data_IF_042639718854
#
_entry.id   IF_042639718854
#
_cell.length_a   1.000
_cell.length_b   1.000
_cell.length_c   1.000
_cell.angle_alpha   90.00
_cell.angle_beta   90.00
_cell.angle_gamma   90.00
#
_symmetry.space_group_name_H-M   'P 1'
#
loop_
_entity.id
_entity.type
_entity.pdbx_description
1 polymer ?
#
# COMPACT_ATOMS: atom_id res chain seq x y z
N UNK A 1 14.70 -10.03 0.56
CA UNK A 1 14.10 -9.14 -0.53
C UNK A 1 13.62 -8.17 -0.51
N UNK A 2 13.87 -6.83 0.01
CA UNK A 2 12.47 -5.78 -0.50
C UNK A 2 12.25 -6.05 -1.66
N UNK A 3 10.69 -5.27 -1.80
CA UNK A 3 9.48 -5.72 -2.38
C UNK A 3 9.32 -4.18 -2.83
N UNK A 4 9.01 -4.15 -4.63
CA UNK A 4 8.77 -2.92 -4.77
C UNK A 4 7.25 -3.16 -4.90
N UNK A 5 6.29 -2.07 -4.66
CA UNK A 5 4.86 -1.86 -4.62
C UNK A 5 4.53 -0.70 -5.75
N UNK A 6 4.32 -0.66 -7.15
CA UNK A 6 3.92 1.04 -7.23
C UNK A 6 2.31 1.25 -7.06
N UNK A 7 2.59 2.23 -6.54
CA UNK A 7 1.12 3.06 -6.58
C UNK A 7 0.31 3.54 -7.81
N UNK A 8 -0.85 3.22 -8.27
CA UNK A 8 -1.42 3.61 -9.79
C UNK A 8 -1.92 5.32 -9.47
N UNK A 9 -1.94 5.67 -8.29
CA UNK A 9 -2.49 6.80 -7.96
C UNK A 9 -1.39 7.80 -8.39
N UNK A 10 -0.63 7.09 -8.86
CA UNK A 10 0.28 8.67 -9.97
C UNK A 10 0.33 7.94 -11.12
N UNK A 11 -0.39 7.14 -11.53
CA UNK A 11 -0.46 6.48 -13.25
C UNK A 11 -1.31 7.79 -13.73
N UNK A 12 -0.19 7.72 -14.97
CA UNK A 12 -1.78 8.35 -15.97
C UNK A 12 -3.39 7.25 -16.28
N UNK A 13 -3.72 7.88 -15.71
CA UNK A 13 -5.14 7.07 -16.02
C UNK A 13 -5.93 6.90 -17.56
N UNK A 14 -5.36 7.94 -18.54
CA UNK A 14 -5.48 7.41 -20.00
C UNK A 14 -4.51 6.22 -20.49
N UNK A 15 -3.55 6.24 -19.96
CA UNK A 15 -2.30 5.22 -20.03
C UNK A 15 -2.25 4.27 -19.09
N UNK A 16 -3.25 3.89 -18.04
CA UNK A 16 -3.10 3.14 -16.79
C UNK A 16 -2.70 1.67 -17.15
N UNK A 17 -3.38 0.78 -17.70
CA UNK A 17 -3.14 -0.27 -18.74
C UNK A 17 -1.38 -0.35 -19.04
N UNK A 18 -0.99 0.43 -19.42
CA UNK A 18 0.26 0.77 -20.50
C UNK A 18 1.11 0.65 -19.51
N UNK A 19 1.32 1.43 -18.54
CA UNK A 19 2.21 2.10 -17.17
C UNK A 19 2.15 0.73 -16.44
N UNK A 20 0.77 0.25 -15.94
CA UNK A 20 1.60 -1.13 -15.25
C UNK A 20 2.11 -2.56 -15.77
N UNK A 21 2.19 -2.05 -16.86
CA UNK A 21 2.78 -3.41 -17.73
C UNK A 21 4.26 -3.19 -18.15
N UNK A 22 4.64 -1.90 -18.15
CA UNK A 22 5.76 -1.39 -17.78
C UNK A 22 6.33 -1.60 -16.57
N UNK A 23 5.58 -1.23 -15.44
CA UNK A 23 5.93 -1.73 -14.20
C UNK A 23 6.28 -2.83 -13.60
N UNK A 24 5.48 -3.82 -14.15
CA UNK A 24 5.55 -5.56 -14.18
C UNK A 24 6.71 -5.62 -15.03
N UNK A 25 7.06 -5.45 -15.85
CA UNK A 25 8.25 -5.51 -17.03
C UNK A 25 9.49 -5.37 -15.81
N UNK A 26 9.33 -3.90 -15.26
CA UNK A 26 10.36 -3.54 -14.74
C UNK A 26 10.97 -4.35 -13.18
N UNK A 27 9.99 -5.13 -13.27
CA UNK A 27 10.10 -5.68 -11.83
C UNK A 27 9.69 -5.61 -10.78
N UNK A 28 8.02 -4.93 -10.83
CA UNK A 28 7.30 -4.70 -9.54
C UNK A 28 6.78 -5.99 -9.17
N UNK A 29 7.20 -6.30 -7.95
CA UNK A 29 6.65 -7.38 -7.11
C UNK A 29 4.84 -7.35 -7.01
N UNK A 30 3.70 -6.56 -6.58
CA UNK A 30 2.97 -6.02 -6.31
C UNK A 30 2.52 -4.64 -7.39
N UNK A 31 1.28 -4.58 -6.87
CA UNK A 31 0.76 -3.49 -7.72
C UNK A 31 -0.40 -2.91 -6.86
N UNK A 32 -0.20 -1.32 -5.91
CA UNK A 32 -1.05 -1.15 -4.97
C UNK A 32 -2.17 -0.11 -5.69
N UNK A 33 -3.71 -0.06 -5.04
CA UNK A 33 -4.78 0.80 -5.54
C UNK A 33 -5.10 1.65 -4.45
N UNK A 34 -4.95 2.78 -4.67
CA UNK A 34 -5.63 3.71 -3.41
C UNK A 34 -6.99 4.22 -3.67
N UNK A 35 -7.93 3.80 -2.96
CA UNK A 35 -8.84 4.05 -2.57
C UNK A 35 -9.46 5.22 -1.70
N UNK A 36 -10.21 6.59 -1.76
CA UNK A 36 -10.60 7.44 -1.19
C UNK A 36 -11.94 7.36 -1.39
N UNK A 37 -12.60 7.99 -0.58
CA UNK A 37 -13.93 8.40 -0.85
C UNK A 37 -14.50 9.77 0.03
N UNK A 38 -13.60 10.39 -0.15
CA UNK A 38 -13.69 11.65 0.15
C UNK A 38 -14.37 12.22 1.63
N UNK A 39 -14.32 11.39 2.81
CA UNK A 39 -14.98 10.83 4.19
C UNK A 39 -13.52 10.72 4.71
N UNK A 40 -13.02 9.53 5.23
CA UNK A 40 -12.17 9.03 5.58
C UNK A 40 -10.54 10.09 5.35
N UNK A 41 -10.49 10.36 4.01
CA UNK A 41 -9.45 11.22 3.43
C UNK A 41 -10.33 12.44 2.92
N UNK A 42 -9.67 13.64 2.83
CA UNK A 42 -10.54 14.89 1.43
C UNK A 42 -10.48 14.58 0.30
N UNK A 43 -9.67 13.12 -0.58
CA UNK A 43 -10.17 13.44 -1.39
C UNK A 43 -10.54 12.20 -2.20
N UNK A 44 -11.01 12.07 -3.11
CA UNK A 44 -11.78 10.59 -4.44
C UNK A 44 -10.77 10.38 -5.00
N UNK A 45 -10.64 9.33 -5.33
CA UNK A 45 -9.94 8.15 -5.68
C UNK A 45 -10.24 7.69 -6.64
N UNK A 46 -10.26 5.71 -6.40
CA UNK A 46 -10.83 4.59 -7.54
C UNK A 46 -11.59 3.86 -6.79
N UNK A 47 -12.31 2.62 -7.62
CA UNK A 47 -13.02 1.62 -6.90
C UNK A 47 -12.92 0.74 -7.41
N UNK A 48 -13.51 -0.44 -7.32
CA UNK A 48 -13.44 -1.98 -7.74
C UNK A 48 -13.02 -1.59 -9.01
N UNK A 49 -13.65 -1.18 -9.85
CA UNK A 49 -13.81 -0.93 -11.74
C UNK A 49 -11.86 -0.76 -11.99
N UNK A 50 -11.30 0.22 -10.85
CA UNK A 50 -9.50 -0.06 -11.18
C UNK A 50 -8.82 -1.05 -10.70
N UNK A 51 -9.54 -2.27 -9.84
CA UNK A 51 -8.94 -2.82 -9.15
C UNK A 51 -9.22 -4.26 -10.54
N UNK A 52 -10.37 -4.22 -11.15
CA UNK A 52 -10.59 -5.01 -12.29
C UNK A 52 -9.86 -4.50 -13.52
N UNK A 53 -9.97 -3.45 -13.66
CA UNK A 53 -8.88 -2.87 -14.75
C UNK A 53 -7.56 -3.42 -14.53
N UNK A 54 -6.65 -2.96 -13.32
CA UNK A 54 -5.46 -3.71 -13.42
C UNK A 54 -5.01 -4.86 -13.20
N UNK A 55 -6.52 -5.72 -12.75
CA UNK A 55 -6.16 -7.36 -12.84
C UNK A 55 -6.37 -8.08 -14.28
N UNK A 56 -7.06 -7.65 -15.30
CA UNK A 56 -7.25 -7.34 -16.46
C UNK A 56 -5.70 -7.89 -17.12
N UNK A 57 -4.77 -6.85 -16.95
CA UNK A 57 -3.97 -6.30 -17.43
C UNK A 57 -2.39 -7.22 -16.82
N UNK A 58 -2.59 -7.42 -15.46
CA UNK A 58 -1.79 -8.29 -14.26
C UNK A 58 -2.63 -9.78 -14.01
N UNK A 59 -2.70 -10.29 -14.36
CA UNK A 59 -3.77 -11.38 -14.02
C UNK A 59 -2.93 -12.22 -13.28
N UNK A 60 -1.18 -12.22 -12.90
CA UNK A 60 -0.56 -12.94 -12.08
C UNK A 60 0.02 -11.56 -11.13
N UNK A 61 0.11 -10.63 -10.99
CA UNK A 61 0.54 -9.75 -9.72
C UNK A 61 -0.12 -9.86 -9.13
N UNK A 62 0.19 -9.59 -7.53
CA UNK A 62 -0.46 -9.66 -6.67
C UNK A 62 -1.20 -8.26 -6.96
N UNK A 63 -2.24 -7.93 -6.60
CA UNK A 63 -2.80 -6.83 -6.31
C UNK A 63 -3.59 -6.11 -4.87
N UNK A 64 -2.81 -4.95 -4.48
CA UNK A 64 -3.33 -4.58 -2.78
C UNK A 64 -4.30 -3.54 -2.72
N UNK A 65 -5.31 -3.48 -2.85
CA UNK A 65 -6.40 -2.51 -2.51
C UNK A 65 -5.97 -1.80 -0.81
N UNK A 66 -5.70 -0.34 -1.41
CA UNK A 66 -5.55 0.08 0.66
C UNK A 66 -6.63 0.86 0.60
N UNK A 67 -7.57 0.88 1.23
CA UNK A 67 -8.78 0.87 1.47
C UNK A 67 -8.71 2.58 2.52
N UNK A 68 -8.60 3.83 2.05
CA UNK A 68 -8.82 5.08 2.66
C UNK A 68 -10.19 5.47 3.09
N UNK A 69 -10.80 4.87 3.39
CA UNK A 69 -13.14 4.94 3.53
C UNK A 69 -12.75 4.46 4.60
N UNK A 70 -14.30 5.29 5.07
CA UNK A 70 -15.10 5.12 6.15
C UNK A 70 -15.32 3.79 6.23
N UNK A 71 -15.82 2.65 6.98
CA UNK A 71 -16.46 1.69 7.34
C UNK A 71 -15.94 0.28 6.52
N UNK A 72 -14.26 0.33 6.20
CA UNK A 72 -13.85 -0.25 4.97
C UNK A 72 -14.52 -1.97 4.78
N UNK A 73 -15.70 -2.53 5.79
CA UNK A 73 -16.07 -4.34 5.69
C UNK A 73 -17.11 -3.94 4.86
N UNK A 74 -17.60 -2.88 4.10
CA UNK A 74 -18.35 -2.82 3.77
C UNK A 74 -18.15 -2.97 2.19
N UNK A 75 -17.10 -2.71 1.66
CA UNK A 75 -16.87 -2.62 0.82
C UNK A 75 -15.87 -3.91 0.46
N UNK A 76 -15.48 -4.58 0.98
CA UNK A 76 -14.57 -5.96 0.88
C UNK A 76 -14.99 -6.85 -0.35
N UNK A 77 -16.20 -7.11 -0.12
CA UNK A 77 -16.75 -8.16 -0.96
C UNK A 77 -16.51 -7.55 -2.39
N UNK A 78 -17.06 -6.48 -3.04
CA UNK A 78 -16.75 -5.63 -4.08
C UNK A 78 -15.57 -6.00 -4.15
N UNK A 79 -14.09 -5.45 -3.46
CA UNK A 79 -12.80 -5.29 -3.55
C UNK A 79 -12.00 -6.91 -4.37
N UNK A 80 -12.71 -8.08 -3.38
CA UNK A 80 -12.66 -9.26 -3.68
C UNK A 80 -12.99 -9.81 -4.58
N UNK A 81 -14.35 -9.67 -5.23
CA UNK A 81 -14.90 -9.74 -6.77
C UNK A 81 -14.29 -9.16 -7.75
N UNK A 82 -13.61 -8.10 -7.41
CA UNK A 82 -12.91 -7.03 -8.44
C UNK A 82 -11.67 -7.55 -8.54
N UNK A 83 -11.09 -8.69 -7.86
CA UNK A 83 -9.12 -9.20 -8.18
C UNK A 83 -8.50 -8.87 -7.27
N UNK A 84 -8.82 -8.30 -6.28
CA UNK A 84 -7.86 -8.03 -5.29
C UNK A 84 -7.58 -9.16 -4.35
N UNK A 85 -5.86 -9.35 -4.06
CA UNK A 85 -5.11 -10.10 -3.55
C UNK A 85 -5.24 -9.69 -1.92
N UNK A 86 -4.92 -8.76 -1.81
CA UNK A 86 -4.48 -7.97 -0.50
C UNK A 86 -6.13 -7.09 -0.45
N UNK A 87 -6.38 -6.82 1.02
CA UNK A 87 -7.00 -6.01 0.89
C UNK A 87 -6.54 -4.92 2.76
N UNK A 88 -5.90 -3.87 2.68
CA UNK A 88 -5.23 -2.69 3.53
C UNK A 88 -6.62 -2.38 4.24
N UNK A 89 -6.94 -1.90 5.33
CA UNK A 89 -7.61 -0.82 6.33
C UNK A 89 -6.66 -0.18 6.81
N UNK A 90 -7.56 0.74 7.38
CA UNK A 90 -6.61 1.96 7.94
C UNK A 90 -7.65 1.95 9.79
N UNK A 91 -6.70 1.54 10.66
CA UNK A 91 -6.69 1.08 12.17
C UNK A 91 -8.02 2.18 12.22
N UNK A 92 -7.51 3.38 12.05
CA UNK A 92 -8.91 4.64 12.01
C UNK A 92 -9.72 4.65 11.67
N UNK A 93 -10.40 3.78 10.63
CA UNK A 93 -11.66 3.77 9.97
C UNK A 93 -12.78 2.85 10.14
N UNK A 94 -12.75 2.38 11.47
CA UNK A 94 -13.74 1.79 11.64
C UNK A 94 -13.88 1.21 13.47
N UNK A 95 -14.83 1.30 13.99
CA UNK A 95 -14.85 1.16 15.37
C UNK A 95 -14.64 -0.74 15.18
N UNK A 96 -14.86 -1.49 14.36
CA UNK A 96 -14.96 -3.25 14.36
C UNK A 96 -13.52 -3.61 13.52
N UNK A 97 -12.26 -3.53 13.80
CA UNK A 97 -11.16 -3.70 12.98
C UNK A 97 -11.54 -5.25 13.18
N UNK A 98 -11.47 -5.76 14.18
CA UNK A 98 -11.88 -7.39 13.84
C UNK A 98 -12.75 -8.32 12.69
N UNK A 99 -14.02 -7.23 12.73
CA UNK A 99 -14.73 -7.81 11.59
C UNK A 99 -14.39 -7.52 10.27
N UNK A 100 -13.96 -6.48 10.14
CA UNK A 100 -13.23 -6.10 8.67
C UNK A 100 -12.10 -6.85 8.46
N UNK A 101 -11.13 -7.19 9.28
CA UNK A 101 -9.89 -8.28 8.92
C UNK A 101 -10.75 -9.68 8.80
N UNK A 102 -11.63 -10.19 9.50
CA UNK A 102 -12.52 -11.52 9.82
C UNK A 102 -13.16 -11.46 8.38
N UNK A 103 -13.77 -10.41 7.73
CA UNK A 103 -14.46 -10.42 6.19
C UNK A 103 -13.46 -10.67 5.21
N UNK A 104 -12.51 -9.64 5.01
CA UNK A 104 -11.51 -9.81 4.50
C UNK A 104 -10.66 -11.05 3.98
N UNK A 105 -10.64 -11.97 5.50
CA UNK A 105 -10.16 -13.24 5.18
C UNK A 105 -11.45 -14.48 4.47
N UNK A 106 -12.63 -13.97 5.00
CA UNK A 106 -13.61 -14.70 4.26
C UNK A 106 -14.19 -14.71 2.57
N UNK A 107 -13.59 -13.48 2.64
CA UNK A 107 -13.43 -13.23 0.93
C UNK A 107 -12.90 -13.87 0.22
N UNK A 108 -11.51 -14.45 0.75
CA UNK A 108 -10.69 -14.97 -0.02
C UNK A 108 -9.24 -14.45 0.10
N UNK A 109 -9.53 -13.12 0.55
CA UNK A 109 -8.05 -11.92 0.42
C UNK A 109 -7.08 -12.42 1.98
N UNK A 110 -6.27 -11.70 1.55
CA UNK A 110 -5.22 -11.21 2.39
C UNK A 110 -5.33 -10.37 3.45
N UNK A 111 -5.89 -10.17 4.29
CA UNK A 111 -5.65 -8.83 5.45
C UNK A 111 -4.52 -7.75 5.93
N UNK A 112 -4.66 -7.14 5.40
CA UNK A 112 -3.32 -6.06 5.42
C UNK A 112 -4.01 -4.78 7.21
N UNK A 113 -3.29 -4.43 7.96
CA UNK A 113 -3.22 -3.11 8.58
C UNK A 113 -2.75 -1.62 7.81
N UNK A 114 -3.04 -1.03 8.23
CA UNK A 114 -2.49 0.27 8.36
C UNK A 114 -2.62 1.62 9.14
N UNK A 115 -1.67 2.19 9.63
CA UNK A 115 -1.47 3.42 10.46
C UNK A 115 -1.32 4.43 9.58
N UNK A 116 -2.03 5.53 10.72
CA UNK A 116 -1.59 6.82 10.32
C UNK A 116 -0.37 7.32 11.06
N UNK A 117 0.46 8.43 10.33
CA UNK A 117 1.61 9.03 11.48
C UNK A 117 1.16 9.03 12.95
N UNK A 118 -0.10 9.68 13.16
CA UNK A 118 -0.66 9.96 14.32
C UNK A 118 -0.39 8.85 15.26
N UNK A 119 -1.15 7.93 14.70
CA UNK A 119 -1.50 6.40 15.41
C UNK A 119 -0.35 5.76 16.44
N UNK A 120 -0.63 5.35 17.36
CA UNK A 120 0.71 4.50 17.71
C UNK A 120 0.48 3.21 17.61
N UNK A 121 1.54 2.23 17.57
CA UNK A 121 1.63 1.09 17.04
C UNK A 121 0.92 0.09 18.30
N UNK A 122 0.98 0.28 19.28
CA UNK A 122 0.09 -0.49 20.27
C UNK A 122 -1.22 -1.01 19.90
N UNK A 123 -2.00 0.04 19.06
CA UNK A 123 -3.22 -0.43 18.65
C UNK A 123 -3.60 -1.95 17.64
N UNK A 124 -2.63 -2.87 16.95
CA UNK A 124 -2.31 -3.45 16.62
C UNK A 124 -2.27 -4.96 16.98
N UNK A 125 -1.44 -4.39 18.44
CA UNK A 125 -1.73 -5.95 19.53
C UNK A 125 -2.54 -6.94 19.34
N UNK A 126 -3.16 -6.63 19.53
CA UNK A 126 -4.47 -7.76 19.64
C UNK A 126 -5.13 -8.11 17.95
N UNK A 127 -4.57 -7.70 16.72
CA UNK A 127 -5.19 -7.68 15.36
C UNK A 127 -3.69 -8.13 14.71
N UNK A 128 -2.20 -8.41 15.16
CA UNK A 128 -1.01 -8.76 14.75
C UNK A 128 -1.35 -10.66 14.48
N UNK A 129 -2.17 -11.14 15.00
CA UNK A 129 -2.24 -12.89 15.12
C UNK A 129 -3.77 -13.14 13.91
N UNK A 130 -4.06 -12.26 13.00
CA UNK A 130 -4.87 -12.31 12.13
C UNK A 130 -4.81 -11.60 10.38
N UNK A 131 -3.71 -10.99 11.08
CA UNK A 131 -3.13 -10.10 9.39
C UNK A 131 -2.03 -10.12 8.76
N UNK A 132 -1.41 -10.51 7.62
CA UNK A 132 -0.40 -10.77 7.05
C UNK A 132 0.64 -9.75 6.90
N UNK A 133 0.34 -8.56 6.85
CA UNK A 133 1.00 -7.30 7.01
C UNK A 133 0.68 -5.98 7.42
N UNK A 134 1.42 -5.32 7.98
CA UNK A 134 1.57 -4.17 8.31
C UNK A 134 2.01 -2.81 7.40
N UNK A 135 1.11 -2.04 6.99
CA UNK A 135 1.47 -0.43 6.09
C UNK A 135 1.79 0.57 7.40
N UNK A 136 2.92 1.12 7.58
CA UNK A 136 2.85 2.46 8.23
C UNK A 136 2.94 3.43 6.98
N UNK A 137 1.97 4.22 7.55
CA UNK A 137 1.91 5.65 6.25
C UNK A 137 3.28 6.32 6.96
N UNK A 138 4.12 6.98 6.34
CA UNK A 138 5.07 7.94 6.01
C UNK A 138 4.86 9.09 5.54
N UNK A 139 3.56 9.73 5.16
CA UNK A 139 2.98 10.83 5.12
C UNK A 139 1.70 10.73 5.72
N UNK A 140 0.80 11.99 5.89
CA UNK A 140 -0.53 11.58 5.60
C UNK A 140 -1.30 10.97 4.64
N UNK A 141 -2.32 10.40 4.96
CA UNK A 141 -3.12 9.95 3.73
C UNK A 141 -4.03 10.42 3.39
N UNK A 142 -3.86 10.77 1.75
CA UNK A 142 -5.00 11.22 1.27
C UNK A 142 -4.33 12.07 -0.63
N UNK A 143 -3.67 12.68 -0.67
CA UNK A 143 -2.61 13.00 -1.65
C UNK A 143 -1.46 12.14 -1.83
N UNK A 144 -1.08 12.11 -2.97
CA UNK A 144 0.21 11.39 -3.99
C UNK A 144 1.22 12.76 -3.55
N UNK A 145 2.62 12.75 -3.87
CA UNK A 145 3.78 13.22 -3.92
C UNK A 145 4.03 14.13 -2.66
N UNK A 146 3.78 13.80 -1.56
CA UNK A 146 3.49 14.25 -0.01
C UNK A 146 4.99 14.14 0.76
N UNK A 147 5.67 15.05 1.29
CA UNK A 147 7.14 15.04 1.84
C UNK A 147 6.80 13.87 2.62
N UNK A 148 8.21 12.77 2.96
CA UNK A 148 7.96 11.99 3.73
C UNK A 148 8.21 12.54 5.48
N UNK A 149 7.86 12.28 5.71
CA UNK A 149 7.92 12.10 7.72
C UNK A 149 8.98 11.08 7.97
N UNK A 150 10.28 12.12 8.70
CA UNK A 150 11.46 12.11 8.91
C UNK A 150 11.31 11.02 10.08
N UNK A 151 10.78 11.00 10.87
CA UNK A 151 10.49 10.68 11.94
C UNK A 151 9.66 8.59 12.28
N UNK A 152 9.32 8.44 10.44
CA UNK A 152 8.38 7.21 10.26
C UNK A 152 9.62 6.22 10.17
N UNK A 153 10.92 6.02 10.38
CA UNK A 153 11.53 5.10 10.50
C UNK A 153 11.69 4.30 11.67
N UNK A 154 11.21 5.30 12.95
CA UNK A 154 10.86 4.81 14.20
C UNK A 154 10.02 4.10 13.94
N UNK A 155 8.95 4.58 13.88
CA UNK A 155 7.37 3.73 13.83
C UNK A 155 7.82 2.05 12.28
N UNK A 156 8.23 2.21 11.90
CA UNK A 156 8.64 1.11 11.39
C UNK A 156 9.77 -0.02 12.08
N UNK A 157 10.85 0.63 13.03
CA UNK A 157 11.19 0.08 14.23
C UNK A 157 10.02 -1.09 14.87
N UNK A 158 9.40 -0.06 15.59
CA UNK A 158 8.55 -0.72 16.56
C UNK A 158 7.58 -1.38 16.31
N UNK A 159 6.51 -1.14 14.90
CA UNK A 159 6.40 -2.45 14.19
C UNK A 159 6.96 -3.24 13.84
N UNK A 160 8.23 -3.38 13.65
CA UNK A 160 8.84 -4.42 13.65
C UNK A 160 9.17 -5.09 14.87
N UNK A 161 9.40 -4.51 15.75
CA UNK A 161 9.63 -5.23 17.23
C UNK A 161 8.34 -5.78 17.94
N UNK A 162 7.10 -5.31 17.30
CA UNK A 162 5.84 -6.17 17.85
C UNK A 162 5.33 -7.03 16.89
N UNK A 163 5.60 -7.02 15.54
CA UNK A 163 5.23 -8.02 14.80
C UNK A 163 6.07 -8.40 14.21
N UNK A 164 7.43 -9.33 14.39
CA UNK A 164 8.63 -9.49 14.13
C UNK A 164 8.76 -10.83 12.60
N UNK A 165 7.35 -11.43 12.85
CA UNK A 165 7.00 -12.07 11.32
C UNK A 165 6.10 -11.31 10.17
N UNK A 166 5.43 -10.43 10.44
CA UNK A 166 4.88 -10.23 9.26
C UNK A 166 5.68 -9.27 8.83
N UNK A 167 5.22 -8.99 7.04
CA UNK A 167 5.51 -7.97 6.28
C UNK A 167 5.29 -7.00 6.52
N UNK A 168 6.04 -5.54 6.64
CA UNK A 168 6.12 -4.37 6.81
C UNK A 168 6.06 -3.82 5.81
N UNK A 169 5.16 -2.59 5.40
CA UNK A 169 4.82 -2.07 4.28
C UNK A 169 5.15 -0.44 4.48
N UNK A 170 5.70 0.49 3.27
CA UNK A 170 5.70 1.89 3.87
C UNK A 170 5.06 2.42 2.52
N UNK A 171 3.93 3.41 2.84
CA UNK A 171 3.49 4.47 1.94
C UNK A 171 3.50 5.96 2.40
N UNK A 172 4.43 6.70 1.56
CA UNK A 172 4.01 8.44 1.15
C UNK A 172 5.49 8.71 1.18
N UNK A 173 5.91 9.27 0.08
CA UNK A 173 7.31 9.81 0.04
C UNK A 173 8.47 9.03 -0.10
N UNK A 174 8.14 7.99 -0.88
CA UNK A 174 9.19 6.87 -0.80
C UNK A 174 9.67 6.85 -2.32
N UNK A 175 11.17 7.22 -2.35
CA UNK A 175 11.98 7.75 -3.18
C UNK A 175 13.90 6.72 -3.33
N UNK A 176 14.73 7.24 -3.77
CA UNK A 176 16.09 6.65 -3.50
C UNK A 176 16.38 6.90 -2.39
N UNK A 177 15.45 8.06 -1.77
CA UNK A 177 16.40 8.77 -0.54
C UNK A 177 16.05 8.39 0.61
N UNK A 178 14.82 7.92 0.46
CA UNK A 178 14.12 7.31 1.74
C UNK A 178 13.66 6.01 2.18
N UNK A 179 14.01 5.58 0.52
CA UNK A 179 14.01 3.81 1.06
C UNK A 179 14.51 3.14 1.76
N UNK A 180 16.41 3.38 1.97
CA UNK A 180 17.88 3.19 2.43
C UNK A 180 16.97 3.23 3.87
N UNK A 181 16.42 4.70 4.88
CA UNK A 181 15.85 4.72 5.61
C UNK A 181 14.77 3.78 6.75
N UNK A 182 13.74 3.83 5.53
CA UNK A 182 13.02 2.26 5.97
C UNK A 182 12.93 1.11 5.88
N UNK A 183 14.39 0.79 4.97
CA UNK A 183 14.63 -0.82 4.72
C UNK A 183 15.80 -1.03 6.27
N UNK A 184 15.95 0.04 6.14
CA UNK A 184 17.33 -0.43 7.40
C UNK A 184 16.74 0.07 8.93
N UNK A 185 15.26 0.57 9.34
CA UNK A 185 14.03 0.33 10.29
C UNK A 185 13.03 -1.06 9.88
N UNK A 186 13.24 -1.78 9.06
CA UNK A 186 12.63 -2.96 8.93
C UNK A 186 11.75 -2.95 7.64
N UNK A 187 11.43 -2.36 7.06
CA UNK A 187 10.37 -2.37 5.79
C UNK A 187 10.89 -3.31 4.82
N UNK A 188 9.83 -4.15 4.57
CA UNK A 188 9.66 -5.26 3.77
C UNK A 188 9.20 -4.85 2.06
N UNK A 189 8.53 -3.72 1.96
CA UNK A 189 7.92 -3.35 0.96
C UNK A 189 7.84 -1.88 0.76
N UNK A 190 8.02 -1.26 0.32
CA UNK A 190 8.22 -0.26 -0.51
C UNK A 190 7.17 0.61 -1.70
N UNK A 191 5.77 1.21 -1.31
CA UNK A 191 4.83 2.01 -1.94
C UNK A 191 5.52 2.90 -2.21
N UNK A 192 5.20 3.03 -3.78
CA UNK A 192 6.17 4.35 -4.14
C UNK A 192 5.21 4.75 -5.45
N UNK A 193 4.98 5.60 -5.39
CA UNK A 193 3.45 6.52 -6.88
C UNK A 193 4.44 7.35 -7.93
N UNK A 194 4.53 8.93 -7.24
CA UNK A 194 4.91 9.40 -7.76
C UNK A 194 6.84 9.06 -8.32
N UNK A 195 7.29 8.86 -7.58
CA UNK A 195 8.63 8.28 -7.74
C UNK A 195 8.68 7.19 -9.13
N UNK A 196 7.85 6.61 -8.95
CA UNK A 196 7.85 5.67 -10.20
C UNK A 196 7.48 6.24 -11.61
N UNK A 197 6.02 6.72 -11.39
CA UNK A 197 4.98 6.85 -12.75
C UNK A 197 5.40 8.42 -12.96
N UNK A 198 5.84 9.21 -12.34
CA UNK A 198 6.23 10.40 -12.63
C UNK A 198 8.02 10.47 -12.78
N UNK A 199 8.64 9.63 -12.94
CA UNK A 199 10.20 9.64 -12.95
C UNK A 199 10.55 9.87 -14.22
N UNK A 200 11.51 10.96 -14.49
CA UNK A 200 12.13 11.63 -15.46
C UNK A 200 12.26 10.98 -17.01
N UNK A 201 13.06 9.77 -15.99
CA UNK A 201 13.67 8.52 -17.49
C UNK A 201 12.53 7.24 -17.48
N UNK A 202 10.95 7.72 -16.74
CA UNK A 202 10.16 6.79 -17.57
C UNK A 202 10.13 5.68 -16.01
N UNK A 203 8.92 4.82 -15.76
CA UNK A 203 8.34 3.78 -14.86
C UNK A 203 9.34 2.71 -14.55
N UNK A 204 10.12 2.16 -15.80
CA UNK A 204 11.40 1.33 -15.56
C UNK A 204 12.22 1.94 -14.68
N UNK A 205 12.68 2.50 -15.42
CA UNK A 205 13.89 3.56 -14.45
C UNK A 205 13.53 4.21 -12.63
N UNK A 206 12.45 4.70 -12.42
CA UNK A 206 11.61 4.93 -11.47
C UNK A 206 12.25 3.33 -10.56
N UNK A 207 11.21 2.34 -10.92
CA UNK A 207 11.30 0.92 -10.21
C UNK A 207 12.72 0.78 -10.48
N UNK A 208 13.79 0.47 -11.06
CA UNK A 208 15.31 0.09 -11.28
C UNK A 208 15.85 1.33 -9.98
N UNK A 209 15.11 2.41 -9.77
CA UNK A 209 16.23 3.86 -8.82
C UNK A 209 15.85 2.98 -7.56
N UNK A 210 14.84 2.31 -7.45
CA UNK A 210 14.19 2.21 -5.62
C UNK A 210 15.10 0.45 -5.35
N UNK A 211 15.24 -0.02 -6.58
CA UNK A 211 16.04 -1.45 -6.20
C UNK A 211 17.07 -0.84 -5.68
N UNK A 212 18.04 -0.41 -6.45
CA UNK A 212 19.31 0.34 -6.50
C UNK A 212 19.74 0.72 -5.44
N UNK A 213 18.87 1.68 -4.47
CA UNK A 213 19.20 2.19 -3.41
C UNK A 213 18.71 1.38 -2.40
N UNK A 214 18.23 0.21 -2.58
CA UNK A 214 18.52 -0.82 -1.25
C UNK A 214 19.08 -2.38 -1.37
N UNK A 215 20.14 -2.12 -2.50
CA UNK A 215 20.66 -3.83 -2.61
C UNK A 215 21.21 -3.68 -1.92
#
# INVERSE_FOLDING_TARGET
MVQVVPSVLSADLTRLGEQVREAITAGADRIQVDVMDGHFVPNLSFGPGVVAAVRRVAPEVPIEAHLMVERPEQFVTAFAEAGADYILVQVESTNSLYRAVHAIGEAGCRAGLVLNPATPVETLRELVPYVCMVNVMTVEPGFGGQRFIVTSPDKVRRVRDLAPELEVEVDGGIDERTAPLVVEAGATLLVAGTSVFDHPLGVAAGIGALRDSVA
#
